data_IF_442928931039
#
_entry.id   IF_442928931039
#
_cell.length_a   1.000
_cell.length_b   1.000
_cell.length_c   1.000
_cell.angle_alpha   90.00
_cell.angle_beta   90.00
_cell.angle_gamma   90.00
#
_symmetry.space_group_name_H-M   'P 1'
#
loop_
_entity.id
_entity.type
_entity.pdbx_description
1 polymer ?
#
# COMPACT_ATOMS: atom_id res chain seq x y z
N UNK A 1 21.62 -9.01 1.32
CA UNK A 1 21.65 -8.02 1.11
C UNK A 1 21.64 -6.78 2.61
N UNK A 2 21.40 -5.44 2.48
CA UNK A 2 21.50 -5.28 3.95
C UNK A 2 20.16 -3.99 3.70
N UNK A 3 19.16 -3.89 5.02
CA UNK A 3 18.58 -3.22 5.35
C UNK A 3 18.17 -2.07 4.76
N UNK A 4 19.74 -0.69 4.62
CA UNK A 4 19.28 0.29 4.06
C UNK A 4 19.56 0.24 2.33
N UNK A 5 19.99 -0.61 1.82
CA UNK A 5 19.69 -1.16 0.30
C UNK A 5 18.50 -1.41 -0.28
N UNK A 6 18.11 -2.25 0.68
CA UNK A 6 16.42 -2.52 0.42
C UNK A 6 15.57 -1.41 0.33
N UNK A 7 15.64 -0.41 1.93
CA UNK A 7 14.48 0.40 1.74
C UNK A 7 14.45 1.40 0.79
N UNK A 8 16.34 1.70 0.30
CA UNK A 8 16.12 2.68 -0.99
C UNK A 8 15.55 1.94 -2.26
N UNK A 9 15.47 0.91 -2.44
CA UNK A 9 15.26 0.00 -3.79
C UNK A 9 13.81 -0.07 -3.57
N UNK A 10 12.89 -0.03 -2.76
CA UNK A 10 11.29 -0.06 -2.28
C UNK A 10 11.11 1.39 -2.69
N UNK A 11 11.61 2.43 -1.91
CA UNK A 11 11.45 3.64 -2.90
C UNK A 11 11.50 4.45 -4.14
N UNK A 12 12.88 3.91 -4.84
CA UNK A 12 12.78 4.07 -5.74
C UNK A 12 11.65 3.63 -6.55
N UNK A 13 11.22 1.92 -6.24
CA UNK A 13 10.30 1.42 -7.14
C UNK A 13 8.75 1.90 -6.63
N UNK A 14 8.56 2.43 -5.74
CA UNK A 14 7.41 3.24 -5.53
C UNK A 14 7.26 4.87 -6.21
N UNK A 15 8.32 5.29 -5.92
CA UNK A 15 8.58 6.78 -7.05
C UNK A 15 7.87 7.56 -6.05
N UNK A 16 8.04 7.53 -4.78
CA UNK A 16 7.15 8.61 -3.67
C UNK A 16 8.00 9.54 -2.71
N UNK A 17 7.58 10.52 -2.96
CA UNK A 17 8.26 11.55 -2.13
C UNK A 17 9.00 11.17 -0.79
N UNK A 18 10.15 12.03 -0.55
CA UNK A 18 11.27 11.77 0.74
C UNK A 18 10.15 12.24 1.70
N UNK A 19 9.13 13.05 1.97
CA UNK A 19 8.78 13.20 2.75
C UNK A 19 7.38 12.77 2.98
N UNK A 20 7.28 11.33 2.70
CA UNK A 20 5.91 10.73 2.54
C UNK A 20 6.35 9.21 2.72
N UNK A 21 7.64 9.27 2.78
CA UNK A 21 8.66 7.65 2.45
C UNK A 21 9.02 7.02 3.73
N UNK A 22 8.56 6.19 4.65
CA UNK A 22 9.13 6.30 6.41
C UNK A 22 8.47 4.67 6.73
N UNK A 23 8.95 3.70 5.30
CA UNK A 23 9.12 2.75 6.04
C UNK A 23 10.01 1.63 6.96
N UNK A 24 10.81 2.41 7.31
CA UNK A 24 12.10 2.23 8.20
C UNK A 24 11.51 2.64 9.19
N UNK A 25 10.88 3.45 9.95
CA UNK A 25 10.36 3.97 11.09
C UNK A 25 8.66 3.10 11.49
N UNK A 26 8.06 2.69 10.19
CA UNK A 26 6.58 1.29 10.42
C UNK A 26 7.67 0.24 10.94
N UNK A 27 8.61 -0.15 10.00
CA UNK A 27 9.35 -1.61 10.25
C UNK A 27 9.91 -1.66 11.64
N UNK A 28 10.66 -0.51 12.31
CA UNK A 28 10.99 -0.73 13.66
C UNK A 28 9.93 -0.18 14.97
N UNK A 29 8.81 0.43 14.50
CA UNK A 29 8.06 0.36 15.48
C UNK A 29 7.07 -0.93 15.63
N UNK A 30 6.72 -1.23 14.77
CA UNK A 30 5.79 -2.68 14.83
C UNK A 30 6.74 -3.82 14.96
N UNK A 31 8.11 -4.12 14.73
CA UNK A 31 9.14 -5.13 15.03
C UNK A 31 10.38 -4.66 15.41
N UNK A 32 10.49 -4.03 16.48
CA UNK A 32 11.20 -3.56 17.06
C UNK A 32 12.26 -4.61 18.04
N UNK A 33 11.24 -5.46 18.35
CA UNK A 33 11.91 -6.32 19.31
C UNK A 33 12.49 -7.58 18.35
N UNK A 34 11.70 -8.09 16.56
CA UNK A 34 12.34 -8.82 15.96
C UNK A 34 14.04 -8.67 15.66
N UNK A 35 14.74 -9.69 15.68
CA UNK A 35 16.26 -9.15 15.05
C UNK A 35 16.32 -8.97 13.37
N UNK A 36 17.59 -8.14 12.80
CA UNK A 36 17.49 -7.96 11.60
C UNK A 36 16.81 -8.54 10.49
N UNK A 37 17.73 -10.06 10.80
CA UNK A 37 16.89 -11.37 9.62
C UNK A 37 15.96 -11.10 9.43
N UNK A 38 14.68 -10.84 10.28
CA UNK A 38 13.42 -10.84 10.59
C UNK A 38 12.89 -10.02 9.82
N UNK A 39 13.48 -8.57 9.99
CA UNK A 39 12.83 -7.69 9.59
C UNK A 39 13.39 -7.61 7.96
N UNK A 40 14.46 -8.29 7.56
CA UNK A 40 14.65 -8.36 5.98
C UNK A 40 13.95 -8.89 5.54
N UNK A 41 13.66 -9.85 6.15
CA UNK A 41 12.61 -11.15 5.13
C UNK A 41 11.00 -10.08 5.33
N UNK A 42 10.77 -9.23 6.10
CA UNK A 42 9.44 -9.01 6.11
C UNK A 42 9.83 -7.40 4.46
N UNK A 43 11.12 -7.20 4.93
CA UNK A 43 11.27 -6.13 3.97
C UNK A 43 11.42 -6.68 2.53
N UNK A 44 12.09 -8.20 2.21
CA UNK A 44 11.80 -8.86 0.85
C UNK A 44 10.96 -9.08 0.41
N UNK A 45 10.08 -9.39 1.67
CA UNK A 45 8.78 -9.41 0.92
C UNK A 45 7.48 -8.45 0.56
N UNK A 46 8.13 -7.27 0.71
CA UNK A 46 7.35 -6.16 0.65
C UNK A 46 8.27 -5.67 -0.86
N UNK A 47 9.74 -5.59 -1.35
CA UNK A 47 10.13 -5.45 -2.18
C UNK A 47 9.54 -6.59 -3.14
N UNK A 48 9.49 -7.87 -3.03
CA UNK A 48 8.63 -8.78 -3.87
C UNK A 48 7.41 -8.70 -4.84
N UNK A 49 6.54 -8.42 -3.50
CA UNK A 49 5.66 -7.99 -3.83
C UNK A 49 5.19 -6.18 -4.78
N UNK A 50 6.04 -5.48 -4.40
CA UNK A 50 5.89 -4.28 -4.94
C UNK A 50 6.33 -4.66 -6.41
N UNK A 51 7.16 -5.26 -6.96
CA UNK A 51 8.00 -5.76 -8.18
C UNK A 51 6.35 -6.61 -9.45
N UNK A 52 5.58 -7.19 -8.37
CA UNK A 52 4.40 -7.19 -9.06
C UNK A 52 3.60 -6.08 -9.68
N UNK A 53 3.86 -4.72 -8.96
CA UNK A 53 3.04 -3.78 -9.79
C UNK A 53 3.49 -3.46 -10.72
N UNK A 54 5.32 -3.25 -11.38
CA UNK A 54 5.91 -2.18 -11.76
C UNK A 54 5.51 -1.93 -12.95
N UNK A 55 3.91 -2.51 -13.60
CA UNK A 55 3.79 -1.78 -14.38
C UNK A 55 2.68 -0.59 -14.33
N UNK A 56 2.64 -0.53 -13.10
CA UNK A 56 1.94 0.91 -12.68
C UNK A 56 2.83 2.02 -12.34
N UNK A 57 4.21 1.54 -12.30
CA UNK A 57 5.16 2.72 -11.47
C UNK A 57 4.81 4.39 -11.93
N UNK A 58 4.42 4.43 -13.03
CA UNK A 58 3.99 5.51 -14.18
C UNK A 58 2.79 6.60 -13.25
N UNK A 59 2.09 5.44 -12.81
CA UNK A 59 0.91 5.76 -12.03
C UNK A 59 0.70 6.18 -10.82
N UNK A 60 1.09 7.19 -9.82
CA UNK A 60 1.52 7.72 -9.09
C UNK A 60 -0.10 7.67 -7.84
N UNK A 61 -0.93 7.76 -7.92
CA UNK A 61 -1.96 7.64 -7.07
C UNK A 61 -2.15 6.10 -6.64
N UNK A 62 -1.69 5.32 -7.27
CA UNK A 62 -1.42 3.45 -7.23
C UNK A 62 -0.49 3.45 -6.78
N UNK A 63 0.74 4.13 -6.82
CA UNK A 63 1.99 3.75 -5.77
C UNK A 63 1.33 4.08 -4.78
N UNK A 64 1.08 5.04 -4.56
CA UNK A 64 0.42 5.34 -2.95
C UNK A 64 -0.48 4.72 -2.27
N UNK A 65 -1.39 4.13 -3.28
CA UNK A 65 -2.43 3.68 -2.60
C UNK A 65 -1.86 1.92 -2.30
N UNK A 66 -0.80 1.75 -2.59
CA UNK A 66 0.07 0.36 -2.91
C UNK A 66 0.77 0.54 -1.67
N UNK A 67 1.34 1.40 -0.99
CA UNK A 67 2.39 2.02 0.06
C UNK A 67 1.50 1.92 0.93
N UNK A 68 0.28 2.52 1.35
CA UNK A 68 -0.41 2.97 1.84
C UNK A 68 -1.28 1.14 2.44
N UNK A 69 -1.04 0.96 1.24
CA UNK A 69 -1.47 -0.48 2.22
C UNK A 69 -0.52 -1.77 2.51
N UNK A 70 0.70 -1.12 2.35
CA UNK A 70 1.52 -1.77 2.75
C UNK A 70 2.05 -1.28 4.10
N UNK A 71 1.75 -0.15 4.41
CA UNK A 71 2.07 0.26 6.16
C UNK A 71 0.79 -0.16 6.71
N UNK A 72 -0.44 -0.24 6.24
CA UNK A 72 -1.61 -1.16 6.85
C UNK A 72 -1.45 -2.32 7.19
N UNK A 73 -0.29 -3.28 6.35
CA UNK A 73 -0.22 -4.69 6.52
C UNK A 73 0.64 -4.26 8.15
N UNK A 74 1.51 -3.69 8.11
CA UNK A 74 2.72 -3.80 9.21
C UNK A 74 1.88 -3.34 10.56
N UNK A 75 0.81 -2.90 10.46
CA UNK A 75 0.26 -2.79 11.77
C UNK A 75 -0.97 -4.08 11.76
N UNK A 76 -1.17 -5.12 10.98
CA UNK A 76 -1.45 -6.28 11.42
C UNK A 76 -0.35 -7.20 11.53
N UNK A 77 -0.37 -7.31 13.15
CA UNK A 77 0.94 -8.58 13.20
C UNK A 77 0.79 -10.09 12.96
N UNK A 78 1.53 -10.22 12.53
CA UNK A 78 1.19 -11.65 11.79
C UNK A 78 1.86 -12.47 13.18
N UNK A 79 0.74 -14.21 13.28
CA UNK A 79 1.58 -14.71 14.21
C UNK A 79 2.75 -15.16 13.53
N UNK A 80 3.60 -15.43 12.18
CA UNK A 80 5.05 -15.53 12.17
C UNK A 80 5.24 -14.42 10.85
N UNK A 81 6.53 -13.94 10.94
CA UNK A 81 7.23 -13.19 10.13
C UNK A 81 7.14 -13.71 9.06
N UNK A 82 6.98 -15.08 8.68
CA UNK A 82 7.10 -15.98 7.38
C UNK A 82 5.81 -15.67 6.83
N UNK A 83 4.60 -15.59 7.97
CA UNK A 83 3.30 -14.93 7.13
C UNK A 83 3.08 -13.73 6.04
N UNK A 84 4.06 -12.95 6.46
CA UNK A 84 3.95 -11.69 6.25
C UNK A 84 3.51 -11.18 4.60
N UNK A 85 4.13 -12.30 3.71
CA UNK A 85 3.65 -12.12 2.25
C UNK A 85 2.38 -12.70 2.11
N UNK A 86 1.68 -13.57 2.49
CA UNK A 86 0.24 -13.94 2.39
C UNK A 86 -0.79 -13.04 3.20
N UNK A 87 -0.34 -12.21 4.11
CA UNK A 87 -1.20 -11.52 4.59
C UNK A 87 -1.39 -10.18 3.80
N UNK A 88 0.14 -9.41 3.50
CA UNK A 88 0.08 -8.32 2.36
C UNK A 88 -0.43 -8.42 1.40
N UNK A 89 -1.05 -9.81 0.37
CA UNK A 89 -1.42 -10.36 -0.79
C UNK A 89 -3.15 -10.13 0.15
N UNK A 90 -3.84 -10.13 0.82
CA UNK A 90 -4.80 -10.85 1.52
C UNK A 90 -5.16 -8.98 1.53
N UNK A 91 -4.39 -8.62 2.61
CA UNK A 91 -4.97 -6.92 3.01
C UNK A 91 -5.13 -6.12 1.30
N UNK A 92 -3.79 -6.38 0.48
CA UNK A 92 -3.94 -5.62 -0.86
C UNK A 92 -5.25 -6.12 -1.74
N UNK A 93 -5.56 -7.66 -1.59
CA UNK A 93 -6.99 -7.57 -2.05
C UNK A 93 -8.54 -6.65 -1.88
N UNK A 94 -8.25 -6.82 -0.24
CA UNK A 94 -9.30 -5.99 0.43
C UNK A 94 -9.05 -4.76 0.42
N UNK A 95 -8.54 -4.27 0.13
CA UNK A 95 -8.45 -2.69 -0.02
C UNK A 95 -8.37 -2.00 -1.20
N UNK A 96 -7.90 -2.69 -2.44
CA UNK A 96 -8.15 -2.38 -3.65
C UNK A 96 -10.05 -2.41 -4.23
N UNK A 97 -10.44 -3.86 -3.67
CA UNK A 97 -11.77 -4.26 -3.18
C UNK A 97 -12.83 -3.07 -2.79
N UNK A 98 -12.04 -2.16 -1.58
CA UNK A 98 -13.08 -1.52 -1.05
C UNK A 98 -12.75 0.01 -1.29
N UNK A 99 -11.55 0.62 -1.93
CA UNK A 99 -11.49 1.47 -2.98
C UNK A 99 -12.45 1.99 -4.13
N UNK A 100 -12.59 0.63 -4.78
CA UNK A 100 -13.47 0.34 -6.17
C UNK A 100 -14.70 0.36 -6.00
N UNK A 101 -14.97 -0.36 -4.35
CA UNK A 101 -16.80 -0.12 -3.84
C UNK A 101 -16.56 1.58 -3.57
N UNK A 102 -15.89 1.80 -3.04
CA UNK A 102 -15.65 3.52 -2.70
C UNK A 102 -16.26 4.51 -3.38
N UNK A 103 -15.38 4.65 -4.74
CA UNK A 103 -15.60 5.42 -5.92
C UNK A 103 -16.46 4.78 -6.74
N UNK A 104 -16.98 3.50 -6.64
CA UNK A 104 -17.99 3.76 -7.46
C UNK A 104 -19.44 4.28 -7.21
N UNK A 105 -19.48 4.25 -5.79
CA UNK A 105 -20.55 4.58 -4.64
C UNK A 105 -20.28 6.16 -4.87
N UNK A 106 -19.19 7.03 -4.81
CA UNK A 106 -19.28 8.36 -4.92
C UNK A 106 -19.48 8.32 -6.68
N UNK A 107 -19.04 7.82 -7.56
CA UNK A 107 -19.38 7.73 -9.15
C UNK A 107 -20.78 7.98 -8.99
N UNK A 108 -21.69 7.56 -8.25
CA UNK A 108 -23.38 6.95 -8.22
C UNK A 108 -23.66 8.09 -7.39
N UNK A 109 -23.44 8.36 -6.45
CA UNK A 109 -24.17 10.10 -5.61
C UNK A 109 -23.94 10.96 -6.39
N UNK A 110 -22.78 11.41 -7.35
CA UNK A 110 -22.56 12.41 -8.03
C UNK A 110 -23.61 12.37 -9.65
N UNK A 111 -23.70 11.23 -9.88
CA UNK A 111 -24.70 11.18 -10.97
C UNK A 111 -25.99 11.65 -10.58
N UNK A 112 -26.33 11.21 -9.14
CA UNK A 112 -27.34 11.45 -8.96
C UNK A 112 -27.60 13.00 -8.52
N UNK A 113 -26.72 13.41 -8.12
CA UNK A 113 -26.58 15.12 -7.58
C UNK A 113 -27.05 16.03 -8.67
N UNK A 114 -25.72 15.25 -10.27
CA UNK A 114 -26.26 16.03 -12.10
C UNK A 114 -27.37 15.68 -12.08
N UNK A 115 -28.31 14.74 -12.28
CA UNK A 115 -29.67 14.66 -12.63
C UNK A 115 -30.57 15.53 -11.63
N UNK A 116 -30.17 15.65 -10.32
CA UNK A 116 -31.06 16.68 -9.81
C UNK A 116 -31.04 18.11 -10.15
N UNK A 117 -29.73 18.46 -10.57
CA UNK A 117 -29.75 19.72 -10.70
C UNK A 117 -30.13 20.41 -12.02
N UNK A 118 -29.86 19.31 -12.83
CA UNK A 118 -30.52 19.91 -14.78
C UNK A 118 -31.69 19.47 -14.41
N UNK A 119 -31.92 18.58 -13.77
CA UNK A 119 -33.85 18.68 -13.95
C UNK A 119 -34.60 20.04 -12.98
N UNK A 120 -34.03 21.05 -11.78
CA UNK A 120 -34.37 22.38 -11.34
C UNK A 120 -33.61 23.18 -13.05
N UNK A 121 -32.55 23.07 -13.57
CA UNK A 121 -32.39 23.85 -14.62
C UNK A 121 -33.20 24.14 -16.30
N UNK A 122 -34.11 23.30 -16.07
CA UNK A 122 -35.87 23.12 -17.26
C UNK A 122 -36.80 23.57 -16.31
#
# INVERSE_FOLDING_TARGET
>A
MNLSSVYSEIKQLLSISDESFDLEHYINRHFNTEPDENKLEIIGDILHFITKFTMFKDIKPFMNSLYTCITKTLEIKPDSVYDFEELLVKNAIMHFVQEHIHYSKITQENQVLEYLTDSESR
#
